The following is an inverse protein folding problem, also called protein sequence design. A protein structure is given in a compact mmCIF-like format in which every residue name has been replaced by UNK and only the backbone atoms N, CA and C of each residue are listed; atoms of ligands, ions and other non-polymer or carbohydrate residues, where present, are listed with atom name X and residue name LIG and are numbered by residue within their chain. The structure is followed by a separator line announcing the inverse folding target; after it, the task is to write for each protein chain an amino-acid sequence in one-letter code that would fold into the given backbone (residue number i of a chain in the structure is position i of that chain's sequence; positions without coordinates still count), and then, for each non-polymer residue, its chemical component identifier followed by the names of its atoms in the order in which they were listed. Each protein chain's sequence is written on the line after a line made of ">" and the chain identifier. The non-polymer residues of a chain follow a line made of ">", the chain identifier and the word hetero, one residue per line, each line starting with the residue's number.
data_IF_520691299612
#
_entry.id   IF_520691299612
#
_cell.length_a   1.000
_cell.length_b   1.000
_cell.length_c   1.000
_cell.angle_alpha   90.00
_cell.angle_beta   90.00
_cell.angle_gamma   90.00
#
_symmetry.space_group_name_H-M   'P 1'
#
loop_
_entity.id
_entity.type
_entity.pdbx_description
1 polymer ?
#
# COMPACT_ATOMS: atom_id res chain seq x y z
N UNK A 1 -22.54 -33.03 14.76
CA UNK A 1 -21.22 -32.18 15.12
C UNK A 1 -19.90 -32.80 14.15
N UNK A 2 -19.36 -31.61 13.58
CA UNK A 2 -17.92 -31.99 13.04
C UNK A 2 -17.17 -31.94 14.22
N UNK A 3 -16.52 -32.94 13.58
CA UNK A 3 -15.57 -33.81 15.10
C UNK A 3 -14.13 -32.76 14.84
N UNK A 4 -14.16 -32.16 13.52
CA UNK A 4 -12.54 -31.04 13.47
C UNK A 4 -12.98 -29.74 13.75
N UNK A 5 -12.63 -29.07 14.72
CA UNK A 5 -13.25 -27.59 14.90
C UNK A 5 -12.53 -26.52 13.88
N UNK A 6 -11.40 -27.38 13.00
CA UNK A 6 -10.88 -26.06 12.17
C UNK A 6 -11.73 -26.05 11.18
N UNK A 7 -11.86 -24.35 10.49
CA UNK A 7 -12.24 -24.22 9.44
C UNK A 7 -11.36 -24.94 8.10
N UNK A 8 -12.03 -25.36 7.23
CA UNK A 8 -11.23 -25.83 6.05
C UNK A 8 -11.04 -25.29 5.20
N UNK A 9 -11.93 -23.70 4.82
CA UNK A 9 -11.28 -22.54 3.97
C UNK A 9 -10.59 -21.91 4.62
N UNK A 10 -10.54 -21.85 5.41
CA UNK A 10 -9.92 -20.19 6.61
C UNK A 10 -8.77 -20.63 7.31
N UNK A 11 -8.67 -22.08 8.15
CA UNK A 11 -8.17 -22.79 9.26
C UNK A 11 -8.61 -21.57 10.64
N UNK A 12 -9.48 -21.25 10.35
CA UNK A 12 -10.08 -20.79 12.22
C UNK A 12 -9.58 -21.80 12.81
N UNK A 13 -9.52 -21.84 14.06
CA UNK A 13 -9.00 -20.86 14.71
C UNK A 13 -7.61 -20.03 14.89
N UNK A 14 -6.51 -20.75 13.98
CA UNK A 14 -5.42 -19.90 13.99
C UNK A 14 -5.59 -18.91 13.35
N UNK A 15 -4.71 -17.69 14.24
CA UNK A 15 -4.81 -16.44 13.51
C UNK A 15 -4.28 -16.17 12.01
N UNK A 16 -3.63 -16.83 11.61
CA UNK A 16 -3.30 -16.36 10.29
C UNK A 16 -4.13 -17.01 8.95
N UNK A 17 -4.72 -16.51 7.92
CA UNK A 17 -5.34 -17.28 7.31
C UNK A 17 -4.38 -18.50 6.79
N UNK A 18 -5.56 -19.92 6.45
CA UNK A 18 -4.97 -21.11 5.23
C UNK A 18 -4.69 -20.07 3.66
N UNK A 19 -3.44 -20.28 3.34
CA UNK A 19 -3.08 -19.82 2.19
C UNK A 19 -2.37 -21.09 1.38
N UNK A 20 -2.57 -21.61 0.20
CA UNK A 20 -1.57 -22.12 -0.31
C UNK A 20 -1.57 -21.73 -1.84
N UNK A 21 0.33 -21.96 -2.02
CA UNK A 21 0.63 -21.29 -3.31
C UNK A 21 0.28 -22.12 -4.66
N UNK A 22 0.07 -23.87 -4.30
CA UNK A 22 -0.36 -24.29 -5.40
C UNK A 22 -1.72 -24.48 -6.05
N UNK A 23 -2.55 -22.89 -5.57
CA UNK A 23 -4.03 -22.71 -5.60
C UNK A 23 -3.69 -21.30 -5.58
N UNK A 24 -3.65 -20.75 -6.94
CA UNK A 24 -3.05 -19.24 -7.19
C UNK A 24 -4.77 -18.17 -7.22
N UNK A 25 -5.89 -19.22 -8.27
CA UNK A 25 -6.81 -18.68 -7.70
C UNK A 25 -7.72 -18.59 -6.64
N UNK A 26 -7.60 -19.59 -5.70
CA UNK A 26 -7.91 -19.20 -4.51
C UNK A 26 -7.69 -17.80 -3.60
N UNK A 27 -5.97 -17.85 -4.10
CA UNK A 27 -5.42 -16.68 -3.39
C UNK A 27 -5.93 -15.34 -4.34
N UNK A 28 -6.10 -15.74 -5.50
CA UNK A 28 -6.86 -14.26 -6.26
C UNK A 28 -8.33 -14.25 -5.72
N UNK A 29 -9.13 -14.67 -5.58
CA UNK A 29 -10.35 -14.53 -4.67
C UNK A 29 -10.64 -13.97 -3.58
N UNK A 30 -9.58 -13.83 -2.51
CA UNK A 30 -9.49 -13.37 -1.22
C UNK A 30 -8.26 -12.32 -1.34
N UNK A 31 -7.70 -12.14 -2.18
CA UNK A 31 -6.11 -11.09 -1.54
C UNK A 31 -7.43 -9.80 -1.71
N UNK A 32 -6.42 -8.90 -0.91
CA UNK A 32 -6.70 -7.27 -0.77
C UNK A 32 -7.56 -6.73 -2.26
N UNK A 33 -8.48 -6.29 -2.56
CA UNK A 33 -9.03 -5.72 -3.84
C UNK A 33 -10.56 -6.28 -3.58
N UNK A 34 -10.39 -6.96 -3.22
CA UNK A 34 -12.09 -8.17 -3.73
C UNK A 34 -13.19 -7.55 -2.43
N UNK A 35 -12.94 -6.65 -1.56
CA UNK A 35 -13.83 -6.28 -0.60
C UNK A 35 -14.68 -4.67 -0.71
N UNK A 36 -14.94 -4.45 0.45
CA UNK A 36 -15.18 -3.00 0.63
C UNK A 36 -14.05 -2.22 0.56
N UNK A 37 -12.65 -2.24 1.38
CA UNK A 37 -11.77 -1.66 1.46
C UNK A 37 -12.07 -0.23 2.21
N UNK A 38 -13.16 -0.12 3.14
CA UNK A 38 -13.59 0.93 3.68
C UNK A 38 -12.47 2.13 3.86
N UNK A 39 -11.59 1.74 5.12
CA UNK A 39 -10.20 2.53 5.42
C UNK A 39 -9.29 2.51 4.07
N UNK A 40 -8.93 1.19 3.41
CA UNK A 40 -7.80 1.41 2.36
C UNK A 40 -8.02 2.31 1.11
N UNK A 41 -9.13 2.24 0.96
CA UNK A 41 -9.99 3.60 -0.12
C UNK A 41 -9.66 4.67 0.22
N UNK A 42 -10.00 5.01 1.47
CA UNK A 42 -9.87 6.70 1.71
C UNK A 42 -8.33 7.10 1.94
N UNK A 43 -7.50 6.21 2.54
CA UNK A 43 -6.17 6.51 2.58
C UNK A 43 -5.58 6.67 0.84
N UNK A 44 -6.06 5.67 -0.10
CA UNK A 44 -5.52 5.70 -1.13
C UNK A 44 -5.85 7.13 -2.05
N UNK A 45 -7.16 7.94 -1.81
CA UNK A 45 -8.16 8.88 -1.96
C UNK A 45 -6.82 10.19 -1.43
N UNK A 46 -6.57 9.91 -0.05
CA UNK A 46 -5.79 11.32 0.22
C UNK A 46 -4.36 11.36 -0.26
N UNK A 47 -3.61 9.85 -0.64
CA UNK A 47 -2.33 9.84 -1.26
C UNK A 47 -2.57 10.41 -2.60
N UNK A 48 -3.79 10.49 -3.60
CA UNK A 48 -3.68 10.33 -4.70
C UNK A 48 -4.18 12.55 -4.98
N UNK A 49 -4.37 13.12 -3.91
CA UNK A 49 -4.76 14.32 -4.03
C UNK A 49 -3.87 15.37 -4.09
N UNK A 50 -2.69 14.70 -2.64
CA UNK A 50 -1.30 15.70 -2.50
C UNK A 50 -0.52 15.93 -3.59
N UNK A 51 -0.26 15.00 -4.81
CA UNK A 51 1.16 15.31 -5.94
C UNK A 51 1.50 15.87 -6.09
N UNK A 52 0.51 16.91 -6.55
CA UNK A 52 0.34 18.25 -7.63
C UNK A 52 1.19 18.94 -6.26
N UNK A 53 1.23 19.22 -5.18
CA UNK A 53 1.78 20.29 -5.09
C UNK A 53 3.21 19.71 -4.11
N UNK A 54 3.48 18.51 -3.18
CA UNK A 54 4.57 17.60 -3.15
C UNK A 54 5.43 17.98 -4.33
N UNK A 55 5.04 17.68 -5.61
CA UNK A 55 5.85 17.14 -6.54
C UNK A 55 6.40 19.11 -7.21
N UNK A 56 5.55 19.94 -7.27
CA UNK A 56 5.76 21.14 -7.68
C UNK A 56 6.92 21.80 -6.33
N UNK A 57 6.43 21.62 -5.16
CA UNK A 57 7.54 22.51 -4.22
C UNK A 57 8.32 21.93 -4.53
N UNK A 58 8.98 20.37 -4.77
CA UNK A 58 10.18 19.87 -4.72
C UNK A 58 11.17 20.14 -6.12
N UNK A 59 10.46 20.33 -7.20
CA UNK A 59 10.79 20.76 -8.42
C UNK A 59 11.20 22.32 -7.91
N UNK A 60 10.78 23.12 -7.54
CA UNK A 60 11.03 24.27 -7.26
C UNK A 60 12.06 24.82 -6.49
N UNK A 61 12.47 23.79 -5.05
CA UNK A 61 12.91 23.87 -3.88
C UNK A 61 14.36 23.61 -4.67
N UNK A 62 14.37 21.85 -5.69
CA UNK A 62 15.60 21.88 -6.39
C UNK A 62 15.69 22.98 -7.30
N UNK A 63 15.21 23.66 -8.10
CA UNK A 63 15.96 24.57 -8.97
C UNK A 63 16.39 25.89 -8.52
N UNK A 64 16.25 26.30 -6.98
CA UNK A 64 16.58 27.03 -5.97
C UNK A 64 17.72 27.05 -5.55
N UNK A 65 18.01 26.03 -4.91
CA UNK A 65 18.86 25.49 -3.89
C UNK A 65 20.20 24.74 -4.87
N UNK A 66 20.23 24.47 -6.14
CA UNK A 66 21.19 24.18 -6.89
C UNK A 66 22.28 25.11 -7.67
N UNK A 67 21.58 26.64 -8.11
CA UNK A 67 22.37 27.89 -7.66
C UNK A 67 23.02 28.40 -6.82
N UNK A 68 22.20 28.43 -5.47
CA UNK A 68 22.46 29.05 -4.56
C UNK A 68 23.81 28.15 -4.16
N UNK A 69 23.82 26.99 -4.22
CA UNK A 69 25.02 26.33 -3.45
C UNK A 69 26.49 26.49 -4.09
N UNK A 70 26.04 26.10 -5.65
CA UNK A 70 27.17 26.74 -6.46
C UNK A 70 27.71 28.20 -6.38
N UNK A 71 26.71 29.12 -6.06
CA UNK A 71 27.43 30.26 -5.92
C UNK A 71 28.13 31.02 -4.36
N UNK A 72 27.48 30.38 -3.65
CA UNK A 72 28.58 30.29 -2.31
C UNK A 72 29.51 30.07 -2.04
N UNK A 73 29.89 28.52 -2.37
CA UNK A 73 30.70 27.61 -2.67
C UNK A 73 32.20 27.74 -3.32
N UNK A 74 31.77 28.57 -4.56
CA UNK A 74 32.48 28.56 -5.71
C UNK A 74 32.76 30.10 -5.22
N UNK A 75 32.56 30.89 -4.80
CA UNK A 75 33.61 32.62 -4.02
C UNK A 75 34.68 32.05 -2.95
#
# INVERSE_FOLDING_TARGET
>A
MSRYQTCASYGYPAAKKRVYQWSVKAIRRRTTGTGRMRHLKKVQRRFKGEPIIMGFIGFFVKLIHIPINNIIVGA
#
